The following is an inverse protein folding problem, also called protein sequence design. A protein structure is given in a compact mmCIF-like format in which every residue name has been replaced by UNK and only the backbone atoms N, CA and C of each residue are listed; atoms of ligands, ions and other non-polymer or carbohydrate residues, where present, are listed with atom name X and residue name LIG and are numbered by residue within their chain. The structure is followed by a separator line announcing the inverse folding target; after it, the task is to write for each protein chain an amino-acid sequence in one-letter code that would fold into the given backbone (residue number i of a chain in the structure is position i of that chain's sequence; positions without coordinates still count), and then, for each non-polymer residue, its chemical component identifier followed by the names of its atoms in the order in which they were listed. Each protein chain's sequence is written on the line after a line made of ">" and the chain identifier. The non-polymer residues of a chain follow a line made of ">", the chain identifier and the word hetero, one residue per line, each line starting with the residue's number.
data_IF_166116979756
#
_entry.id   IF_166116979756
#
_cell.length_a   1.000
_cell.length_b   1.000
_cell.length_c   1.000
_cell.angle_alpha   90.00
_cell.angle_beta   90.00
_cell.angle_gamma   90.00
#
_symmetry.space_group_name_H-M   'P 1'
#
loop_
_entity.id
_entity.type
_entity.pdbx_description
1 polymer ?
#
# COMPACT_ATOMS: atom_id res chain seq x y z
N UNK A 1 15.06 30.91 -16.50
CA UNK A 1 14.05 30.61 -17.56
C UNK A 1 13.31 30.49 -16.76
N UNK A 2 12.61 31.10 -16.42
CA UNK A 2 11.36 31.46 -16.12
C UNK A 2 10.50 30.38 -16.88
N UNK A 3 11.19 29.89 -18.26
CA UNK A 3 10.24 29.29 -18.95
C UNK A 3 9.89 27.95 -18.38
N UNK A 4 10.72 27.30 -17.17
CA UNK A 4 11.40 25.83 -16.83
C UNK A 4 10.49 25.38 -15.90
N UNK A 5 9.05 26.46 -15.67
CA UNK A 5 7.81 26.10 -14.77
C UNK A 5 7.40 24.33 -15.44
N UNK A 6 7.60 23.89 -16.42
CA UNK A 6 7.20 22.53 -16.17
C UNK A 6 8.07 21.20 -15.84
N UNK A 7 9.15 22.13 -15.24
CA UNK A 7 10.02 21.14 -14.82
C UNK A 7 9.58 20.08 -13.23
N UNK A 8 9.78 19.15 -13.14
CA UNK A 8 9.03 17.83 -11.85
C UNK A 8 9.09 18.64 -10.84
N UNK A 9 8.84 18.96 -9.77
CA UNK A 9 8.48 19.75 -8.31
C UNK A 9 9.11 18.43 -7.42
N UNK A 10 10.88 18.33 -6.98
CA UNK A 10 11.46 17.46 -6.69
C UNK A 10 10.86 18.14 -4.38
N UNK A 11 9.91 16.85 -3.91
CA UNK A 11 9.54 17.69 -2.71
C UNK A 11 10.61 17.10 -1.82
N UNK A 12 10.86 17.29 -0.81
CA UNK A 12 11.56 16.94 -0.06
C UNK A 12 11.05 15.91 0.68
N UNK A 13 12.25 14.76 0.76
CA UNK A 13 11.27 13.22 1.32
C UNK A 13 11.57 14.03 3.06
N UNK A 14 10.64 13.66 3.84
CA UNK A 14 10.20 13.91 4.92
C UNK A 14 11.03 12.35 5.75
N UNK A 15 12.25 12.22 6.63
CA UNK A 15 12.74 11.55 7.53
C UNK A 15 11.70 10.55 8.07
N UNK A 16 11.78 9.03 8.55
CA UNK A 16 10.84 8.80 9.43
C UNK A 16 11.58 9.44 10.76
N UNK A 17 10.56 9.37 11.88
CA UNK A 17 10.98 9.97 13.31
C UNK A 17 11.46 8.35 13.77
N UNK A 18 12.07 8.57 15.18
CA UNK A 18 12.38 6.87 15.65
C UNK A 18 11.49 6.14 15.99
N UNK A 19 10.53 6.58 16.32
CA UNK A 19 9.15 5.79 16.19
C UNK A 19 8.43 5.25 15.40
N UNK A 20 8.63 5.91 13.78
CA UNK A 20 8.40 5.62 12.74
C UNK A 20 9.21 4.01 12.19
N UNK A 21 10.67 4.68 12.51
CA UNK A 21 11.60 3.86 11.87
C UNK A 21 11.34 2.30 12.20
N UNK A 22 10.77 2.37 13.71
CA UNK A 22 10.66 1.46 14.56
C UNK A 22 9.41 0.81 14.40
N UNK A 23 8.71 1.10 13.39
CA UNK A 23 7.21 0.67 12.64
C UNK A 23 7.90 0.04 11.29
N UNK A 24 8.97 0.66 10.75
CA UNK A 24 9.20 0.05 9.29
C UNK A 24 9.87 -0.91 9.29
N UNK A 25 10.81 -1.38 10.64
CA UNK A 25 11.64 -2.97 11.14
C UNK A 25 10.75 -3.85 11.06
N UNK A 26 9.59 -3.40 11.68
CA UNK A 26 8.08 -4.39 12.63
C UNK A 26 7.80 -4.86 11.28
N UNK A 27 7.80 -3.64 10.21
CA UNK A 27 6.80 -3.73 8.56
C UNK A 27 7.35 -4.69 7.99
N UNK A 28 8.80 -5.02 8.13
CA UNK A 28 9.82 -5.88 7.56
C UNK A 28 9.21 -6.85 7.56
N UNK A 29 9.35 -7.25 9.00
CA UNK A 29 8.71 -8.73 9.55
C UNK A 29 7.06 -9.26 8.74
N UNK A 30 6.41 -8.15 9.02
CA UNK A 30 5.29 -8.79 8.53
C UNK A 30 5.23 -8.84 6.99
N UNK A 31 5.66 -7.85 6.41
CA UNK A 31 5.98 -8.10 4.93
C UNK A 31 6.22 -9.31 4.67
N UNK A 32 7.34 -9.74 5.51
CA UNK A 32 8.01 -11.27 5.08
C UNK A 32 7.10 -12.28 5.11
N UNK A 33 6.55 -12.30 6.56
CA UNK A 33 5.31 -13.29 7.00
C UNK A 33 3.87 -13.44 5.87
N UNK A 34 3.56 -12.66 5.42
CA UNK A 34 2.33 -12.39 5.44
C UNK A 34 2.40 -11.88 3.49
N UNK A 35 2.90 -10.64 3.45
CA UNK A 35 2.66 -10.37 1.69
C UNK A 35 4.06 -11.18 0.73
N UNK A 36 5.08 -11.51 1.36
CA UNK A 36 6.25 -11.81 0.09
C UNK A 36 6.01 -13.02 -0.38
N UNK A 37 5.20 -13.69 0.25
CA UNK A 37 4.78 -15.11 -0.96
C UNK A 37 4.04 -14.77 -1.46
N UNK A 38 2.88 -14.22 -2.07
CA UNK A 38 2.70 -13.41 -3.37
C UNK A 38 3.71 -12.01 -4.09
N UNK A 39 3.52 -11.18 -3.52
CA UNK A 39 4.17 -9.79 -3.77
C UNK A 39 5.61 -10.01 -4.18
N UNK A 40 6.55 -10.93 -3.60
CA UNK A 40 7.80 -11.57 -3.89
C UNK A 40 8.47 -10.36 -2.64
N UNK A 41 9.63 -11.20 -2.09
CA UNK A 41 10.68 -10.60 -0.95
C UNK A 41 10.91 -9.18 -1.63
N UNK A 42 11.45 -8.96 -2.88
CA UNK A 42 11.60 -7.49 -3.55
C UNK A 42 10.39 -6.95 -3.86
N UNK A 43 9.27 -7.36 -3.95
CA UNK A 43 8.37 -6.18 -4.28
C UNK A 43 8.13 -6.13 -5.24
N UNK A 44 8.52 -7.11 -6.37
CA UNK A 44 8.09 -7.41 -7.99
C UNK A 44 6.92 -7.88 -8.10
N UNK A 45 6.52 -8.18 -7.60
CA UNK A 45 5.43 -9.38 -8.03
C UNK A 45 5.82 -10.71 -8.56
N UNK A 46 4.92 -11.09 -9.48
CA UNK A 46 5.07 -12.65 -10.27
C UNK A 46 3.84 -12.25 -11.09
N UNK A 47 4.18 -12.43 -12.54
CA UNK A 47 3.25 -12.55 -13.78
C UNK A 47 2.42 -13.41 -13.05
N UNK A 48 0.85 -13.05 -13.46
CA UNK A 48 -0.37 -13.95 -13.50
C UNK A 48 -0.65 -14.26 -11.86
N UNK A 49 0.21 -14.15 -10.92
CA UNK A 49 -0.10 -14.41 -9.61
C UNK A 49 -0.15 -12.75 -8.40
N UNK A 50 0.44 -12.16 -8.69
CA UNK A 50 0.23 -10.87 -7.71
C UNK A 50 0.96 -9.52 -8.75
N UNK A 51 0.53 -8.72 -8.55
CA UNK A 51 1.08 -7.27 -8.90
C UNK A 51 2.42 -6.87 -8.25
N UNK A 52 3.40 -5.52 -8.66
CA UNK A 52 4.38 -5.45 -8.21
C UNK A 52 3.63 -4.23 -7.55
N UNK A 53 4.43 -4.48 -6.27
CA UNK A 53 4.30 -2.95 -5.02
C UNK A 53 5.44 -1.90 -5.22
N UNK A 54 6.61 -2.32 -6.42
CA UNK A 54 7.80 -1.41 -6.42
C UNK A 54 6.92 -0.41 -7.67
N UNK A 55 7.01 1.12 -7.40
CA UNK A 55 6.60 2.04 -8.60
C UNK A 55 5.03 1.34 -8.45
N UNK A 56 4.13 0.69 -7.63
CA UNK A 56 3.15 1.11 -7.72
C UNK A 56 1.79 2.19 -6.98
N UNK A 57 1.33 3.11 -7.78
CA UNK A 57 0.58 4.02 -7.69
C UNK A 57 0.09 3.80 -6.42
N UNK A 58 -0.79 2.43 -6.62
CA UNK A 58 -1.33 1.74 -5.72
C UNK A 58 -0.87 2.17 -4.19
N UNK A 59 0.21 1.72 -3.80
CA UNK A 59 1.05 1.51 -2.80
C UNK A 59 1.65 2.65 -2.22
N UNK A 60 1.57 3.79 -3.13
CA UNK A 60 2.77 5.31 -2.96
C UNK A 60 1.52 6.34 -2.78
N UNK A 61 0.55 6.33 -3.81
CA UNK A 61 -0.79 7.22 -3.62
C UNK A 61 -1.24 7.13 -2.19
N UNK A 62 -2.93 7.37 -2.41
CA UNK A 62 -3.94 7.26 -1.40
C UNK A 62 -3.43 6.30 -0.44
N UNK A 63 -3.08 6.77 0.97
CA UNK A 63 -2.73 5.98 2.18
C UNK A 63 -4.20 5.14 2.68
N UNK A 64 -5.34 6.17 2.49
CA UNK A 64 -6.39 5.43 2.83
C UNK A 64 -7.16 4.56 2.28
N UNK A 65 -6.81 5.05 0.63
CA UNK A 65 -6.89 3.70 -0.60
C UNK A 65 -6.76 2.59 -0.53
N UNK A 66 -4.75 2.65 0.43
CA UNK A 66 -4.45 1.72 0.32
C UNK A 66 -4.60 1.03 1.20
N UNK A 67 -5.15 1.62 2.52
CA UNK A 67 -5.69 1.01 4.28
C UNK A 67 -6.89 0.20 2.98
N UNK A 68 -7.66 0.34 2.35
CA UNK A 68 -9.21 0.06 2.26
C UNK A 68 -8.45 -1.54 2.01
N UNK A 69 -7.50 -1.96 0.44
CA UNK A 69 -7.29 -2.61 -0.20
C UNK A 69 -6.85 -3.94 0.77
N UNK A 70 -6.06 -3.24 2.08
CA UNK A 70 -5.36 -4.56 2.23
C UNK A 70 -6.38 -5.27 3.76
N UNK A 71 -7.48 -4.33 4.11
CA UNK A 71 -8.46 -4.61 4.97
C UNK A 71 -9.26 -5.81 4.43
N UNK A 72 -9.91 -5.56 3.16
CA UNK A 72 -10.91 -5.99 2.79
C UNK A 72 -10.37 -7.16 1.49
N UNK A 73 -9.31 -7.18 1.12
CA UNK A 73 -8.87 -7.18 -0.07
C UNK A 73 -9.58 -7.11 -1.68
N UNK A 74 -8.66 -7.21 -2.79
CA UNK A 74 -9.02 -6.86 -4.16
C UNK A 74 -9.58 -8.20 -4.73
N UNK A 75 -10.66 -8.07 -5.96
CA UNK A 75 -11.20 -8.85 -7.17
C UNK A 75 -11.18 -8.12 -8.26
N UNK A 76 -9.64 -8.65 -9.38
CA UNK A 76 -9.68 -8.23 -10.60
C UNK A 76 -10.74 -8.04 -11.05
N UNK A 77 -10.40 -7.60 -12.59
CA UNK A 77 -9.63 -6.79 -12.91
C UNK A 77 -8.94 -5.70 -12.24
N UNK A 78 -7.44 -5.63 -12.12
CA UNK A 78 -7.06 -4.02 -11.59
C UNK A 78 -5.23 -4.38 -12.44
N UNK A 79 -5.66 -3.41 -12.69
CA UNK A 79 -4.14 -2.67 -13.73
C UNK A 79 -3.36 -2.11 -12.52
N UNK A 80 -1.91 -2.45 -12.62
CA UNK A 80 -0.90 -2.22 -12.15
C UNK A 80 0.22 -1.81 -12.85
N UNK A 81 0.66 -0.86 -12.86
CA UNK A 81 2.22 -0.63 -14.16
C UNK A 81 2.11 -1.05 -15.45
N UNK A 82 0.75 -0.69 -15.94
CA UNK A 82 0.18 -1.29 -17.40
C UNK A 82 -0.10 -2.61 -16.97
N UNK A 83 0.25 -3.25 -16.43
CA UNK A 83 -0.25 -5.24 -15.93
C UNK A 83 -1.70 -5.27 -15.75
N UNK A 84 -2.62 -5.86 -16.50
CA UNK A 84 -4.19 -6.11 -15.66
C UNK A 84 -3.96 -7.56 -15.10
N UNK A 85 -4.09 -7.87 -14.36
CA UNK A 85 -4.49 -9.27 -12.98
C UNK A 85 -5.53 -9.11 -12.70
N UNK A 86 -5.93 -10.73 -13.19
CA UNK A 86 -7.48 -11.27 -12.96
C UNK A 86 -7.81 -11.69 -11.71
N UNK A 87 -6.73 -11.95 -10.89
CA UNK A 87 -6.94 -12.29 -9.25
C UNK A 87 -7.70 -11.85 -8.09
N UNK A 88 -7.42 -12.67 -7.11
CA UNK A 88 -7.75 -11.77 -5.90
C UNK A 88 -6.72 -11.36 -5.02
N UNK A 89 -6.61 -10.87 -4.26
CA UNK A 89 -5.77 -10.24 -3.29
C UNK A 89 -6.81 -10.75 -1.54
N UNK A 90 -6.34 -11.85 -1.05
CA UNK A 90 -7.07 -11.98 0.04
C UNK A 90 -6.91 -10.80 1.34
N UNK A 91 -8.13 -10.54 1.75
CA UNK A 91 -8.42 -9.71 2.79
C UNK A 91 -7.55 -10.01 4.21
N UNK A 92 -6.56 -8.69 5.01
CA UNK A 92 -5.55 -9.34 5.69
C UNK A 92 -6.24 -8.81 6.63
N UNK A 93 -8.08 -8.51 6.68
CA UNK A 93 -7.80 -7.86 8.02
C UNK A 93 -7.84 -8.17 9.41
N UNK A 94 -7.65 -9.47 9.59
CA UNK A 94 -7.19 -10.60 10.54
C UNK A 94 -6.13 -9.75 11.14
N UNK A 95 -5.16 -9.16 10.52
CA UNK A 95 -4.28 -8.49 11.45
C UNK A 95 -4.71 -7.58 11.90
N UNK A 96 -3.60 -7.23 12.87
CA UNK A 96 -4.20 -5.62 14.15
C UNK A 96 -3.98 -4.43 13.39
N UNK A 97 -4.54 -3.06 13.83
CA UNK A 97 -3.82 -2.10 13.12
C UNK A 97 -2.61 -2.21 13.49
N UNK A 98 -1.94 -1.94 14.51
CA UNK A 98 0.02 -2.00 14.50
C UNK A 98 0.76 -2.88 13.39
N UNK A 99 0.07 -4.03 13.35
CA UNK A 99 0.53 -5.19 12.28
C UNK A 99 0.50 -4.65 11.07
N UNK A 100 -0.58 -4.04 10.80
CA UNK A 100 -1.04 -3.56 9.09
C UNK A 100 -0.39 -2.13 8.95
N UNK A 101 -0.07 -1.13 10.07
CA UNK A 101 0.21 0.13 9.88
C UNK A 101 1.68 -0.19 9.68
N UNK A 102 2.51 -1.33 10.43
CA UNK A 102 3.75 -1.64 10.15
C UNK A 102 4.22 -1.96 9.23
N UNK A 103 3.30 -2.91 8.58
CA UNK A 103 3.18 -3.35 6.51
C UNK A 103 3.25 -2.29 5.62
N UNK A 104 2.43 -1.47 6.12
CA UNK A 104 2.25 -1.15 5.04
C UNK A 104 2.64 0.26 5.05
N UNK A 105 3.76 0.86 6.05
CA UNK A 105 4.89 1.90 6.18
C UNK A 105 5.83 1.38 5.34
N UNK A 106 6.39 0.20 5.57
CA UNK A 106 7.41 -0.77 5.16
C UNK A 106 7.28 -0.61 3.36
N UNK A 107 5.97 -0.85 3.10
CA UNK A 107 5.93 -0.90 1.70
C UNK A 107 6.04 0.43 0.72
N UNK A 108 5.39 1.35 1.62
CA UNK A 108 5.65 2.81 1.40
C UNK A 108 7.11 3.50 1.02
N UNK A 109 7.58 2.97 1.94
CA UNK A 109 9.35 3.45 2.35
C UNK A 109 10.28 2.82 1.57
N UNK A 110 9.92 1.47 1.00
CA UNK A 110 11.12 0.16 0.44
C UNK A 110 10.98 0.63 -0.91
N UNK A 111 12.46 -0.09 -1.42
CA UNK A 111 12.26 0.17 -2.90
C UNK A 111 12.49 2.03 -3.82
N UNK A 112 12.87 2.67 -2.98
CA UNK A 112 12.82 3.85 -3.48
C UNK A 112 11.71 4.54 -2.76
N UNK A 113 10.38 3.92 -2.21
CA UNK A 113 9.79 4.83 -2.34
C UNK A 113 9.92 5.80 -0.74
N UNK A 114 9.49 7.03 -1.03
CA UNK A 114 9.03 7.83 -0.03
C UNK A 114 7.46 8.97 0.33
N UNK A 115 6.53 7.85 0.15
CA UNK A 115 5.40 7.72 0.44
C UNK A 115 5.55 7.72 1.87
N UNK A 116 4.32 9.04 2.81
CA UNK A 116 4.27 9.15 4.21
C UNK A 116 4.45 7.76 4.56
N UNK A 117 4.48 7.59 5.93
CA UNK A 117 4.17 6.18 6.76
C UNK A 117 2.85 6.37 6.98
N UNK A 118 2.45 5.11 7.36
CA UNK A 118 0.55 4.70 7.67
C UNK A 118 0.75 4.57 9.09
N UNK A 119 0.38 5.93 10.22
CA UNK A 119 -0.07 5.73 11.87
C UNK A 119 -1.00 4.37 11.53
N UNK A 120 -1.00 3.23 13.13
CA UNK A 120 -2.38 2.94 13.63
C UNK A 120 -3.82 3.70 13.43
N UNK A 121 -3.67 4.55 14.10
CA UNK A 121 -4.22 5.24 14.00
C UNK A 121 -5.34 5.66 13.17
N UNK A 122 -4.71 5.79 11.68
CA UNK A 122 -5.39 5.89 10.81
C UNK A 122 -6.13 4.70 9.90
N UNK A 123 -5.01 3.74 10.37
CA UNK A 123 -5.81 2.17 9.86
C UNK A 123 -6.89 1.88 10.88
N UNK A 124 -6.74 2.25 12.09
CA UNK A 124 -8.19 2.46 12.94
C UNK A 124 -9.58 3.07 12.78
N UNK A 125 -9.25 4.53 11.93
CA UNK A 125 -10.14 5.04 11.49
C UNK A 125 -10.68 4.49 10.20
N UNK A 126 -9.87 3.94 9.12
CA UNK A 126 -10.36 3.74 8.20
C UNK A 126 -11.11 2.13 8.36
N UNK A 127 -10.55 1.38 9.17
CA UNK A 127 -11.43 0.24 9.57
C UNK A 127 -12.81 0.39 10.09
N UNK A 128 -12.66 1.37 11.33
CA UNK A 128 -13.87 1.48 11.53
C UNK A 128 -15.34 1.92 10.72
N UNK A 129 -15.01 3.29 9.37
CA UNK A 129 -15.13 3.57 8.24
C UNK A 129 -15.82 2.61 7.48
N UNK A 130 -15.27 1.13 7.31
CA UNK A 130 -15.22 0.14 6.31
C UNK A 130 -15.97 -1.43 7.13
N UNK A 131 -16.13 -0.97 8.69
CA UNK A 131 -16.98 -1.72 9.29
C UNK A 131 -17.85 -2.93 8.60
N UNK A 132 -18.59 -2.23 8.06
CA UNK A 132 -20.02 -2.92 7.40
C UNK A 132 -19.58 -3.99 6.34
N UNK A 133 -18.60 -3.23 5.74
CA UNK A 133 -17.74 -4.00 4.27
C UNK A 133 -17.81 -4.96 4.24
N UNK A 134 -18.31 -6.41 4.00
CA UNK A 134 -18.09 -7.45 3.96
C UNK A 134 -17.26 -8.14 2.44
N UNK A 135 -17.29 -7.09 1.59
CA UNK A 135 -16.85 -7.58 -0.25
C UNK A 135 -15.09 -6.98 -0.30
N UNK A 136 -14.54 -7.86 -1.06
CA UNK A 136 -13.46 -7.10 -1.74
C UNK A 136 -13.95 -6.15 -2.28
N UNK A 137 -12.81 -5.28 -2.90
CA UNK A 137 -12.63 -3.93 -3.50
C UNK A 137 -12.59 -4.55 -4.89
N UNK A 138 -12.82 -3.66 -6.26
CA UNK A 138 -12.64 -4.02 -7.38
C UNK A 138 -12.11 -2.59 -8.09
N UNK A 139 -11.50 -2.40 -8.28
CA UNK A 139 -10.56 -1.20 -9.35
C UNK A 139 -11.07 0.21 -9.75
N UNK A 140 -12.64 -0.28 -10.12
CA UNK A 140 -13.73 0.81 -10.29
C UNK A 140 -14.07 1.70 -9.10
N UNK A 141 -14.22 0.53 -7.58
CA UNK A 141 -14.50 1.49 -6.56
C UNK A 141 -13.68 2.17 -5.84
N UNK A 142 -12.29 1.85 -5.86
CA UNK A 142 -11.53 2.42 -5.82
C UNK A 142 -10.78 3.39 -6.26
N UNK A 143 -10.88 3.60 -7.72
CA UNK A 143 -10.72 4.70 -8.13
C UNK A 143 -11.50 5.86 -7.76
N UNK A 144 -13.02 5.78 -7.30
CA UNK A 144 -13.79 6.57 -7.14
C UNK A 144 -13.84 6.76 -5.32
N UNK A 145 -12.80 6.51 -4.38
CA UNK A 145 -12.33 6.98 -3.16
C UNK A 145 -11.70 7.84 -3.87
N UNK A 146 -11.43 9.35 -2.44
CA UNK A 146 -11.08 10.56 -2.24
C UNK A 146 -9.43 10.29 -2.56
#
# INVERSE_FOLDING_TARGET
>A
WPGKAGGPVIEPVVPLTAEQEILFQSGRQVFSTTCAACHQPDGKGRDGLAPALVDSDWVTGSEERLIRIVLHGVRGPITVNGATFQGEMTPLGALDDSQLAAALTFVRRSWNHTASPVSQAKVTEVRRATASRTAAWTEAELANLP
#
